data_IF_546800162099
#
_entry.id   IF_546800162099
#
_cell.length_a   1.000
_cell.length_b   1.000
_cell.length_c   1.000
_cell.angle_alpha   90.00
_cell.angle_beta   90.00
_cell.angle_gamma   90.00
#
_symmetry.space_group_name_H-M   'P 1'
#
loop_
_entity.id
_entity.type
_entity.pdbx_description
1 polymer ?
#
# COMPACT_ATOMS: atom_id res chain seq x y z
N UNK A 1 14.37 -16.16 -18.78
CA UNK A 1 15.12 -16.31 -20.00
C UNK A 1 13.91 -16.28 -20.79
N UNK A 2 12.87 -16.39 -21.30
CA UNK A 2 12.10 -15.97 -22.86
C UNK A 2 11.85 -14.67 -22.92
N UNK A 3 11.41 -13.99 -22.01
CA UNK A 3 11.25 -12.19 -21.26
C UNK A 3 12.19 -11.58 -21.20
N UNK A 4 13.65 -11.72 -21.36
CA UNK A 4 14.65 -11.08 -20.87
C UNK A 4 14.96 -10.50 -19.40
N UNK A 5 13.66 -11.32 -18.55
CA UNK A 5 13.65 -10.63 -17.16
C UNK A 5 14.99 -11.58 -16.37
N UNK A 6 15.48 -11.18 -15.84
CA UNK A 6 16.04 -11.99 -14.63
C UNK A 6 15.91 -12.06 -13.52
N UNK A 7 15.30 -13.11 -13.52
CA UNK A 7 14.50 -13.63 -11.94
C UNK A 7 15.15 -15.20 -11.61
N UNK A 8 14.94 -15.26 -10.42
CA UNK A 8 15.09 -16.85 -9.75
C UNK A 8 13.57 -17.62 -8.99
N UNK A 9 13.88 -18.53 -9.24
CA UNK A 9 12.36 -19.39 -9.08
C UNK A 9 12.91 -20.26 -8.25
N UNK A 10 12.27 -20.06 -7.06
CA UNK A 10 12.57 -20.59 -5.35
C UNK A 10 11.09 -22.04 -5.62
N UNK A 11 11.40 -23.14 -4.60
CA UNK A 11 10.05 -23.67 -4.35
C UNK A 11 9.14 -23.47 -3.22
N UNK A 12 8.19 -23.02 -3.33
CA UNK A 12 7.41 -22.57 -2.29
C UNK A 12 7.15 -23.28 -1.10
N UNK A 13 6.21 -22.92 -0.35
CA UNK A 13 5.22 -24.00 1.25
C UNK A 13 5.19 -24.98 0.90
N UNK A 14 4.54 -25.14 -0.53
CA UNK A 14 3.66 -26.52 -0.98
C UNK A 14 3.97 -27.26 -2.46
N UNK A 15 3.88 -28.01 -2.30
CA UNK A 15 4.07 -28.96 -4.35
C UNK A 15 3.09 -27.98 -4.88
N UNK A 16 4.60 -27.44 -5.93
CA UNK A 16 3.43 -26.85 -7.42
C UNK A 16 3.13 -25.52 -6.94
N UNK A 17 4.33 -24.66 -5.57
CA UNK A 17 3.79 -23.51 -5.52
C UNK A 17 5.52 -23.14 -5.66
N UNK A 18 5.65 -22.16 -6.35
CA UNK A 18 6.78 -21.55 -7.06
C UNK A 18 6.73 -19.95 -6.30
N UNK A 19 7.98 -19.48 -5.70
CA UNK A 19 8.15 -17.50 -5.63
C UNK A 19 9.31 -17.48 -6.29
N UNK A 20 8.85 -16.47 -7.30
CA UNK A 20 9.51 -16.14 -8.36
C UNK A 20 10.89 -14.72 -7.75
N UNK A 21 11.79 -14.50 -7.62
CA UNK A 21 12.38 -13.54 -6.93
C UNK A 21 13.42 -12.64 -8.18
N UNK A 22 12.55 -11.49 -8.55
CA UNK A 22 13.14 -10.17 -9.65
C UNK A 22 14.52 -10.30 -9.33
N UNK A 23 15.64 -10.05 -9.94
CA UNK A 23 17.13 -10.47 -9.73
C UNK A 23 17.48 -8.29 -10.42
N UNK A 24 17.62 -7.76 -9.94
CA UNK A 24 17.66 -6.25 -10.01
C UNK A 24 19.22 -6.06 -10.22
N UNK A 25 19.63 -5.62 -11.42
CA UNK A 25 20.87 -5.35 -11.69
C UNK A 25 21.26 -3.98 -10.82
N UNK A 26 20.34 -2.78 -11.02
CA UNK A 26 20.65 -1.75 -10.24
C UNK A 26 20.13 -1.66 -8.73
N UNK A 27 20.64 -0.96 -8.05
CA UNK A 27 20.03 -0.65 -6.89
C UNK A 27 19.20 0.96 -6.93
N UNK A 28 18.38 1.49 -7.88
CA UNK A 28 17.45 2.58 -7.93
C UNK A 28 16.95 3.31 -6.67
N UNK A 29 16.42 4.53 -6.31
CA UNK A 29 16.53 5.48 -5.34
C UNK A 29 14.92 4.66 -5.30
N UNK A 30 14.71 4.56 -3.44
CA UNK A 30 13.51 4.03 -3.37
C UNK A 30 12.90 5.79 -2.44
N UNK A 31 11.84 6.45 -2.52
CA UNK A 31 11.51 7.27 -1.70
C UNK A 31 10.29 6.62 -0.94
N UNK A 32 10.56 6.73 0.45
CA UNK A 32 9.45 5.99 1.26
C UNK A 32 8.93 7.38 1.65
N UNK A 33 6.91 7.53 1.33
CA UNK A 33 6.50 8.60 1.26
C UNK A 33 5.50 8.81 3.04
N UNK A 34 6.06 9.08 4.17
CA UNK A 34 5.47 8.85 5.20
C UNK A 34 4.46 9.89 5.91
N UNK A 35 3.18 10.26 5.83
CA UNK A 35 2.06 11.50 6.26
C UNK A 35 2.05 11.01 7.76
N UNK A 36 2.63 12.18 8.46
CA UNK A 36 2.49 12.08 10.04
C UNK A 36 1.78 13.24 10.44
N UNK A 37 1.30 13.10 11.55
CA UNK A 37 0.75 14.24 12.46
C UNK A 37 1.01 13.77 14.08
N UNK A 38 1.71 14.06 14.85
CA UNK A 38 2.03 13.54 16.27
C UNK A 38 2.45 12.46 16.22
N UNK A 39 1.24 11.36 16.92
CA UNK A 39 2.51 9.68 17.07
C UNK A 39 3.75 8.97 17.32
N UNK A 40 4.12 10.23 18.01
CA UNK A 40 5.99 9.63 16.97
C UNK A 40 5.92 8.02 17.77
N UNK A 41 5.91 7.75 18.50
CA UNK A 41 6.16 6.22 19.07
C UNK A 41 5.77 5.29 18.21
N UNK A 42 4.88 5.62 16.97
CA UNK A 42 4.11 4.80 15.53
C UNK A 42 5.12 5.30 14.54
N UNK A 43 5.54 6.27 14.57
CA UNK A 43 6.48 6.91 13.45
C UNK A 43 7.38 6.52 13.55
N UNK A 44 8.69 6.36 15.17
CA UNK A 44 9.59 6.21 15.36
C UNK A 44 9.42 4.22 15.29
N UNK A 45 8.83 3.60 15.43
CA UNK A 45 9.17 1.94 15.12
C UNK A 45 8.35 1.89 13.70
N UNK A 46 7.93 2.67 12.83
CA UNK A 46 8.06 2.62 11.56
C UNK A 46 9.42 2.57 10.64
N UNK A 47 9.94 4.17 11.52
CA UNK A 47 11.21 4.31 10.81
C UNK A 47 12.28 3.64 10.87
N UNK A 48 12.30 2.91 12.43
CA UNK A 48 13.75 1.93 12.81
C UNK A 48 13.25 0.63 12.51
N UNK A 49 12.39 0.24 12.30
CA UNK A 49 11.87 -0.83 11.59
C UNK A 49 12.47 -1.08 10.17
N UNK A 50 12.74 -0.44 9.76
CA UNK A 50 13.04 -0.09 8.26
C UNK A 50 14.77 0.10 8.16
N UNK A 51 14.78 0.87 9.08
CA UNK A 51 16.65 1.55 9.45
C UNK A 51 17.59 -0.02 9.80
N UNK A 52 16.37 -0.28 10.49
CA UNK A 52 17.40 -1.52 10.97
C UNK A 52 17.41 -2.90 10.78
N UNK A 53 16.21 -2.77 9.48
CA UNK A 53 15.94 -4.73 9.56
C UNK A 53 16.33 -4.67 7.79
N UNK A 54 15.65 -3.19 6.68
CA UNK A 54 16.07 -3.31 5.34
C UNK A 54 17.33 -3.70 4.93
N UNK A 55 17.19 -4.70 4.18
CA UNK A 55 18.66 -5.14 3.15
C UNK A 55 18.83 -3.82 2.38
N UNK A 56 17.90 -3.81 1.67
CA UNK A 56 18.05 -2.77 0.85
C UNK A 56 18.59 -1.71 0.97
N UNK A 57 19.74 -1.19 0.02
CA UNK A 57 20.29 -0.05 0.67
C UNK A 57 19.74 1.61 0.18
N UNK A 58 19.46 1.50 -0.71
CA UNK A 58 19.69 2.65 -1.67
C UNK A 58 18.04 3.59 -1.25
N UNK A 59 17.43 3.47 -0.36
CA UNK A 59 16.40 4.51 0.06
C UNK A 59 16.27 5.81 0.74
N UNK A 60 15.53 6.65 0.38
CA UNK A 60 15.18 7.81 1.77
C UNK A 60 14.10 7.65 2.22
N UNK A 61 13.41 8.52 3.21
CA UNK A 61 12.24 9.08 3.78
C UNK A 61 11.69 10.28 4.04
N UNK A 62 10.66 10.74 3.22
CA UNK A 62 10.43 11.72 2.81
C UNK A 62 8.77 11.43 3.81
N UNK A 63 8.70 12.56 5.00
CA UNK A 63 8.28 12.75 6.26
C UNK A 63 7.33 13.72 6.00
N UNK A 64 6.19 13.65 5.37
CA UNK A 64 5.22 14.87 5.31
C UNK A 64 4.72 15.02 6.57
N UNK A 65 4.92 15.84 7.14
CA UNK A 65 4.70 16.50 8.69
C UNK A 65 3.14 17.76 8.49
N UNK A 66 1.76 16.83 8.92
CA UNK A 66 0.80 17.62 8.45
C UNK A 66 0.00 18.05 10.11
N UNK A 67 -0.09 19.27 10.53
CA UNK A 67 -0.91 20.24 11.21
C UNK A 67 -0.53 19.54 12.50
N UNK A 68 0.84 18.53 12.67
CA UNK A 68 1.60 18.01 14.45
C UNK A 68 0.75 19.54 15.46
N UNK A 69 0.55 19.10 16.95
CA UNK A 69 0.74 20.08 17.77
C UNK A 69 1.08 19.96 18.95
N UNK A 70 1.92 18.87 18.83
CA UNK A 70 3.13 18.43 19.95
C UNK A 70 4.76 18.77 20.03
N UNK A 71 5.33 19.80 21.01
CA UNK A 71 6.35 20.18 20.88
C UNK A 71 7.24 18.63 20.88
N UNK A 72 7.19 17.93 21.29
CA UNK A 72 7.74 16.55 21.08
C UNK A 72 7.99 15.80 20.32
N UNK A 73 6.93 16.35 19.21
CA UNK A 73 6.56 15.61 17.28
C UNK A 73 7.78 16.62 16.94
N UNK A 74 8.53 18.06 16.97
CA UNK A 74 8.73 18.71 15.97
C UNK A 74 10.31 18.44 16.39
N UNK A 75 10.63 18.47 17.97
CA UNK A 75 11.84 18.16 18.30
C UNK A 75 12.41 16.54 18.06
N UNK A 76 11.22 15.31 18.23
CA UNK A 76 11.67 14.01 17.03
C UNK A 76 12.13 14.35 15.85
N UNK A 77 11.08 15.09 15.14
CA UNK A 77 11.70 15.25 13.76
C UNK A 77 13.44 15.76 13.26
N UNK A 78 14.19 16.36 14.50
CA UNK A 78 15.05 17.64 14.25
C UNK A 78 16.40 16.27 14.53
N UNK A 79 15.84 15.83 15.73
CA UNK A 79 16.27 14.60 16.16
C UNK A 79 16.79 13.56 15.27
N UNK A 80 15.89 13.35 14.40
CA UNK A 80 15.80 11.87 13.80
C UNK A 80 16.63 12.92 11.77
N UNK A 81 16.21 14.12 11.56
CA UNK A 81 17.26 14.12 10.75
C UNK A 81 18.73 14.49 10.98
N UNK A 82 19.12 14.99 12.28
CA UNK A 82 20.53 14.82 12.58
C UNK A 82 21.08 13.68 12.69
N UNK A 83 20.24 12.29 12.93
CA UNK A 83 20.91 11.10 13.49
C UNK A 83 20.74 10.56 11.74
N UNK A 84 19.99 10.82 10.85
CA UNK A 84 19.73 9.84 9.82
C UNK A 84 19.93 11.08 8.14
N UNK A 85 21.16 11.25 7.46
CA UNK A 85 20.89 11.70 6.05
C UNK A 85 19.78 11.22 5.24
N UNK A 86 19.19 9.99 5.32
CA UNK A 86 18.19 9.90 5.08
C UNK A 86 16.56 10.16 4.68
N UNK A 87 16.83 10.67 6.09
CA UNK A 87 15.33 11.26 6.47
C UNK A 87 14.76 13.04 5.96
N UNK A 88 14.25 13.27 5.37
CA UNK A 88 13.73 14.58 4.99
C UNK A 88 12.69 14.53 5.57
N UNK A 89 12.27 15.98 6.31
CA UNK A 89 10.79 16.31 7.02
C UNK A 89 10.27 17.48 6.05
N UNK A 90 9.34 17.67 5.29
CA UNK A 90 8.70 18.80 4.35
C UNK A 90 7.08 18.67 5.28
N UNK A 91 6.61 19.56 5.51
CA UNK A 91 5.44 20.36 5.76
C UNK A 91 4.21 20.77 5.12
N UNK A 92 3.55 20.28 4.87
CA UNK A 92 1.83 20.25 4.28
C UNK A 92 1.37 21.21 4.78
N UNK A 93 0.60 22.30 4.96
CA UNK A 93 -0.02 23.29 5.53
C UNK A 93 -1.49 23.35 4.85
N UNK A 94 -2.44 22.45 5.41
CA UNK A 94 -3.91 22.45 4.36
C UNK A 94 -4.12 21.47 6.22
N UNK A 95 -5.89 21.60 5.57
CA UNK A 95 -6.79 20.12 6.05
C UNK A 95 -6.31 18.68 5.70
N UNK A 96 -6.57 18.30 6.87
CA UNK A 96 -5.95 16.25 6.69
C UNK A 96 -6.73 16.37 5.11
N UNK A 97 -5.69 15.57 4.32
CA UNK A 97 -6.47 14.82 3.14
C UNK A 97 -5.36 14.36 2.21
N UNK A 98 -5.53 12.72 3.06
CA UNK A 98 -4.41 11.58 2.89
C UNK A 98 -4.34 11.84 0.97
N UNK A 99 -4.98 12.12 0.37
CA UNK A 99 -4.42 11.95 -1.24
C UNK A 99 -3.66 13.26 -1.63
N UNK A 100 -3.85 14.96 -0.69
CA UNK A 100 -2.92 15.66 -1.19
C UNK A 100 -1.69 15.70 -0.70
N UNK A 101 -1.90 15.19 1.11
CA UNK A 101 -0.01 15.10 1.76
C UNK A 101 0.29 14.05 1.15
N UNK A 102 0.00 12.67 0.77
CA UNK A 102 0.89 11.41 -0.02
C UNK A 102 1.25 12.29 -1.91
N UNK A 103 0.79 12.89 -2.73
CA UNK A 103 0.85 14.06 -3.62
C UNK A 103 1.98 15.08 -3.44
N UNK A 104 1.91 16.13 -2.52
CA UNK A 104 2.82 16.82 -2.08
C UNK A 104 4.45 15.85 -1.09
N UNK A 105 4.07 15.11 -0.87
CA UNK A 105 5.42 13.82 -0.12
C UNK A 105 5.76 13.74 -1.28
N UNK A 106 5.03 13.37 -2.81
CA UNK A 106 5.99 12.53 -4.13
C UNK A 106 6.95 13.77 -4.65
N UNK A 107 6.35 15.41 -4.73
CA UNK A 107 6.73 16.36 -5.58
C UNK A 107 8.66 17.16 -4.36
N UNK A 108 8.46 16.21 -3.33
CA UNK A 108 9.57 16.28 -2.57
C UNK A 108 11.19 14.71 -2.97
N UNK A 109 9.94 14.41 -3.53
CA UNK A 109 11.18 13.13 -3.57
C UNK A 109 11.66 12.85 -4.64
N UNK A 110 13.49 12.12 -4.69
CA UNK A 110 13.77 11.88 -5.45
C UNK A 110 14.28 10.91 -5.95
N UNK A 111 13.53 9.67 -5.54
CA UNK A 111 13.72 8.11 -5.85
C UNK A 111 12.90 7.74 -7.17
N UNK A 112 13.21 6.82 -8.03
CA UNK A 112 12.39 6.48 -8.95
C UNK A 112 11.42 5.48 -9.03
N UNK A 113 11.73 5.24 -7.30
CA UNK A 113 10.48 4.46 -7.06
C UNK A 113 10.02 5.24 -5.64
N UNK A 114 8.45 5.20 -5.82
CA UNK A 114 7.76 5.48 -4.31
C UNK A 114 6.85 4.69 -3.82
N UNK A 115 7.23 4.66 -2.29
CA UNK A 115 6.92 3.62 -1.68
C UNK A 115 5.81 4.56 -0.67
N UNK A 116 4.29 4.49 -0.98
CA UNK A 116 3.35 5.06 -0.18
C UNK A 116 3.36 4.31 1.40
N UNK A 117 3.70 4.81 2.36
CA UNK A 117 3.59 4.27 3.48
C UNK A 117 2.57 4.89 4.81
N UNK A 118 2.16 3.99 5.91
CA UNK A 118 1.62 4.61 6.91
C UNK A 118 2.51 4.85 8.33
N UNK A 119 2.43 5.86 8.99
CA UNK A 119 3.56 5.65 10.07
C UNK A 119 2.64 4.42 11.35
N UNK A 120 2.02 4.21 11.03
CA UNK A 120 1.93 3.47 12.01
C UNK A 120 2.21 1.65 11.76
N UNK A 121 2.75 1.70 10.47
CA UNK A 121 3.52 -0.04 10.25
C UNK A 121 5.25 -0.15 10.67
N UNK A 122 4.86 -1.29 11.09
CA UNK A 122 6.51 -1.77 10.91
C UNK A 122 6.72 -2.75 10.15
N UNK A 123 8.12 -2.63 9.66
CA UNK A 123 8.42 -3.77 8.22
C UNK A 123 8.90 -5.03 9.49
N UNK A 124 8.27 -6.20 8.83
CA UNK A 124 9.13 -7.78 9.09
C UNK A 124 10.02 -8.29 8.94
N UNK A 125 10.38 -8.30 7.47
CA UNK A 125 11.06 -9.15 6.39
C UNK A 125 12.25 -8.35 5.82
N UNK A 126 13.70 -9.10 6.24
CA UNK A 126 14.62 -7.90 5.84
C UNK A 126 14.65 -7.50 4.24
N UNK A 127 13.76 -8.66 3.04
CA UNK A 127 13.96 -8.09 2.19
C UNK A 127 12.69 -7.76 1.33
N UNK A 128 11.85 -7.22 2.15
CA UNK A 128 11.08 -6.27 2.17
C UNK A 128 10.73 -5.46 0.72
N UNK A 129 11.86 -4.33 0.83
CA UNK A 129 11.70 -3.39 -0.26
C UNK A 129 12.55 -3.93 -1.47
N UNK A 130 13.07 -5.08 -1.61
CA UNK A 130 13.50 -5.64 -2.60
C UNK A 130 12.66 -6.79 -3.36
N UNK A 131 11.60 -7.15 -2.45
CA UNK A 131 10.51 -7.86 -2.95
C UNK A 131 9.30 -6.84 -4.05
N UNK A 132 9.26 -5.99 -3.26
CA UNK A 132 8.23 -4.77 -3.63
C UNK A 132 8.68 -4.57 -4.91
N UNK A 133 9.96 -3.77 -4.64
CA UNK A 133 10.92 -3.41 -6.19
C UNK A 133 10.77 -4.31 -7.08
N UNK A 134 11.57 -5.30 -6.91
CA UNK A 134 11.46 -6.53 -7.79
C UNK A 134 10.01 -6.71 -8.89
N UNK A 135 9.32 -7.27 -8.32
CA UNK A 135 7.80 -6.63 -8.58
C UNK A 135 7.54 -5.75 -9.67
N UNK A 136 7.71 -4.33 -8.95
CA UNK A 136 7.33 -3.33 -9.56
C UNK A 136 8.50 -2.93 -10.69
N UNK A 137 9.43 -3.08 -11.08
CA UNK A 137 10.23 -2.91 -11.86
C UNK A 137 10.15 -3.49 -13.20
N UNK A 138 9.03 -4.53 -13.42
CA UNK A 138 8.57 -5.00 -14.42
C UNK A 138 8.03 -3.94 -15.32
N UNK A 139 8.24 -3.88 -16.92
CA UNK A 139 7.30 -2.86 -17.75
C UNK A 139 5.82 -2.79 -17.76
N UNK A 140 5.22 -4.02 -17.19
CA UNK A 140 3.80 -4.30 -17.05
C UNK A 140 3.10 -4.05 -15.94
N UNK A 141 4.03 -3.91 -14.56
CA UNK A 141 3.29 -3.59 -12.90
C UNK A 141 3.48 -2.58 -13.53
N UNK A 142 2.29 -1.65 -12.41
CA UNK A 142 2.32 -0.33 -12.12
C UNK A 142 2.25 0.09 -10.53
N UNK A 143 2.02 -0.41 -9.29
CA UNK A 143 2.39 -1.00 -8.06
C UNK A 143 1.92 -2.32 -7.82
N UNK A 144 2.54 -2.07 -6.63
CA UNK A 144 2.74 -3.77 -6.23
C UNK A 144 2.47 -3.22 -3.99
N UNK A 145 1.49 -3.61 -3.82
CA UNK A 145 1.32 -3.76 -2.44
C UNK A 145 1.44 -5.38 -2.16
N UNK A 146 1.98 -4.80 -0.56
CA UNK A 146 2.53 -5.86 0.59
C UNK A 146 1.51 -6.74 1.19
N UNK A 147 1.70 -7.68 2.09
CA UNK A 147 0.85 -8.38 3.06
C UNK A 147 0.99 -7.67 4.01
N UNK A 148 -0.23 -7.08 5.00
CA UNK A 148 -0.21 -6.28 6.09
C UNK A 148 -1.42 -7.73 7.09
N UNK A 149 -0.67 -7.19 8.28
CA UNK A 149 -1.14 -8.05 9.30
C UNK A 149 -1.79 -7.09 10.57
N UNK A 150 -2.54 -7.45 11.08
CA UNK A 150 -2.65 -6.29 12.54
C UNK A 150 -2.19 -7.17 13.81
N UNK A 151 -1.99 -6.65 14.23
CA UNK A 151 -0.80 -6.52 15.85
C UNK A 151 -1.26 -8.12 16.56
N UNK A 152 -2.58 -8.78 16.55
CA UNK A 152 -2.38 -10.13 16.98
C UNK A 152 -1.94 -11.09 15.71
N UNK A 153 -1.52 -11.08 14.68
CA UNK A 153 -1.07 -11.71 13.84
C UNK A 153 -2.11 -12.48 12.70
N UNK A 154 -3.11 -11.89 12.85
CA UNK A 154 -4.38 -11.73 12.39
C UNK A 154 -4.02 -11.17 10.53
N UNK A 155 -4.56 -11.56 9.52
CA UNK A 155 -4.61 -10.56 7.96
C UNK A 155 -5.30 -9.60 7.83
N UNK A 156 -4.61 -8.62 7.97
CA UNK A 156 -5.43 -7.13 7.51
C UNK A 156 -5.56 -7.19 5.81
N UNK A 157 -4.36 -7.20 5.45
CA UNK A 157 -4.43 -7.52 4.01
C UNK A 157 -3.78 -8.31 2.54
N UNK A 158 -4.29 -8.90 2.45
CA UNK A 158 -3.98 -9.65 1.04
C UNK A 158 -4.77 -9.67 -0.20
N UNK A 159 -5.05 -8.11 -0.77
CA UNK A 159 -5.16 -7.40 -1.75
C UNK A 159 -6.99 -7.48 -1.89
N UNK A 160 -7.35 -6.33 -2.97
CA UNK A 160 -8.45 -5.73 -2.57
C UNK A 160 -9.44 -6.22 -3.73
N UNK A 161 -10.58 -6.31 -3.79
CA UNK A 161 -11.82 -7.04 -4.41
C UNK A 161 -12.76 -5.82 -4.47
N UNK A 162 -12.97 -5.33 -5.66
CA UNK A 162 -14.31 -4.69 -5.88
C UNK A 162 -15.20 -4.91 -6.25
N UNK A 163 -16.34 -4.62 -5.22
CA UNK A 163 -18.21 -5.03 -5.02
C UNK A 163 -17.80 -5.33 -3.38
N UNK A 164 -16.94 -6.21 -2.75
CA UNK A 164 -16.62 -6.15 -1.26
C UNK A 164 -17.65 -5.25 -0.38
N UNK A 165 -18.56 -5.46 0.53
CA UNK A 165 -19.16 -4.38 1.37
C UNK A 165 -19.65 -3.53 0.73
N UNK A 166 -19.99 -3.37 -1.16
CA UNK A 166 -21.10 -2.66 -1.63
C UNK A 166 -19.59 -1.76 -2.54
N UNK A 167 -18.90 -1.39 -2.30
CA UNK A 167 -17.77 -0.61 -2.80
C UNK A 167 -16.11 -0.98 -3.29
N UNK A 168 -15.69 -1.49 -2.37
CA UNK A 168 -14.07 -2.10 -2.41
C UNK A 168 -14.20 -2.98 -1.01
N UNK A 169 -13.49 -3.91 -0.77
CA UNK A 169 -12.93 -4.29 0.74
C UNK A 169 -11.80 -5.60 0.30
N UNK A 170 -10.67 -5.55 1.53
CA UNK A 170 -9.90 -6.68 1.87
C UNK A 170 -10.39 -8.14 1.92
N UNK A 171 -9.46 -8.75 1.19
CA UNK A 171 -9.62 -10.62 1.15
C UNK A 171 -9.08 -10.84 2.76
N UNK A 172 -9.54 -11.68 3.06
CA UNK A 172 -8.89 -12.70 4.02
C UNK A 172 -9.24 -11.91 5.46
N UNK A 173 -9.44 -10.60 5.81
CA UNK A 173 -9.02 -10.11 6.82
C UNK A 173 -10.03 -11.02 7.86
N UNK A 174 -8.63 -10.85 9.27
CA UNK A 174 -8.95 -11.39 10.47
C UNK A 174 -8.63 -13.29 10.70
N UNK A 175 -7.91 -13.84 9.00
CA UNK A 175 -7.77 -14.99 9.10
C UNK A 175 -6.52 -15.38 9.63
N UNK A 176 -5.78 -16.15 10.24
CA UNK A 176 -4.65 -16.31 11.04
C UNK A 176 -3.59 -16.10 10.11
N UNK A 177 -2.19 -15.76 10.80
CA UNK A 177 -1.32 -15.78 9.66
C UNK A 177 -0.69 -17.35 9.53
N UNK A 178 -0.21 -17.77 8.60
CA UNK A 178 0.16 -18.78 8.31
C UNK A 178 -0.93 -20.03 7.69
N UNK A 179 -2.51 -19.18 7.18
CA UNK A 179 -3.29 -19.91 6.36
C UNK A 179 -2.94 -19.57 4.94
N UNK A 180 -3.58 -20.04 3.73
CA UNK A 180 -3.31 -20.43 2.98
C UNK A 180 -4.14 -19.55 2.01
N UNK A 181 -5.34 -19.42 2.72
CA UNK A 181 -6.57 -18.78 1.95
C UNK A 181 -7.11 -19.66 0.51
N UNK A 182 -8.18 -19.19 -0.36
CA UNK A 182 -8.78 -19.94 -1.44
C UNK A 182 -7.61 -19.98 -2.31
N UNK A 183 -7.54 -21.47 -2.55
CA UNK A 183 -6.47 -21.46 -4.08
C UNK A 183 -5.44 -20.99 -3.80
N UNK A 184 -4.64 -21.25 -2.61
CA UNK A 184 -3.46 -20.19 -1.67
C UNK A 184 -3.21 -18.48 -2.32
N UNK A 185 -4.19 -17.72 -2.82
CA UNK A 185 -4.44 -16.73 -2.64
C UNK A 185 -3.55 -15.73 -1.67
N UNK A 186 -3.43 -16.04 -0.43
CA UNK A 186 -2.87 -15.38 0.63
C UNK A 186 -1.51 -15.54 0.40
N UNK A 187 -0.84 -16.37 0.01
CA UNK A 187 0.58 -17.00 -0.15
C UNK A 187 1.04 -16.88 -1.12
N UNK A 188 0.77 -16.61 -2.40
CA UNK A 188 0.71 -16.60 -4.00
C UNK A 188 1.37 -15.18 -4.04
N UNK A 189 2.06 -14.85 -4.97
CA UNK A 189 2.25 -13.47 -5.85
C UNK A 189 1.10 -13.32 -6.87
N UNK A 190 0.63 -12.50 -6.95
CA UNK A 190 -0.80 -12.50 -7.98
C UNK A 190 -1.35 -11.26 -7.87
N UNK A 191 -2.38 -10.72 -9.55
CA UNK A 191 -2.88 -9.46 -9.81
C UNK A 191 -3.96 -9.48 -8.99
N UNK A 192 -4.85 -8.24 -8.59
CA UNK A 192 -5.58 -7.90 -8.09
C UNK A 192 -5.80 -6.92 -8.71
N UNK A 193 -7.26 -6.25 -8.39
CA UNK A 193 -8.02 -4.93 -9.34
C UNK A 193 -7.25 -3.85 -8.28
N UNK A 194 -6.67 -3.85 -7.27
CA UNK A 194 -6.09 -3.47 -6.05
C UNK A 194 -5.60 -3.26 -5.14
N UNK A 195 -4.47 -2.50 -3.83
CA UNK A 195 -3.82 -2.93 -2.96
C UNK A 195 -3.66 -1.67 -2.45
N UNK A 196 -3.86 -2.18 -1.06
CA UNK A 196 -3.89 -0.75 -0.20
C UNK A 196 -2.64 0.11 -0.09
N UNK A 197 -3.06 1.86 0.09
CA UNK A 197 -1.85 3.11 0.22
C UNK A 197 -1.36 2.51 1.75
N UNK A 198 -1.44 1.65 2.23
CA UNK A 198 -1.12 2.12 3.93
C UNK A 198 0.32 0.69 3.68
N UNK A 199 0.76 0.25 2.46
CA UNK A 199 2.06 0.13 1.75
C UNK A 199 2.07 -0.42 0.68
N UNK A 200 2.27 0.83 -0.35
CA UNK A 200 2.24 0.70 -1.41
C UNK A 200 3.02 1.26 -2.60
N UNK A 201 4.01 0.29 -3.32
CA UNK A 201 5.48 0.58 -3.95
C UNK A 201 4.49 1.04 -5.69
N UNK A 202 5.68 2.08 -6.12
CA UNK A 202 4.75 2.12 -7.60
C UNK A 202 5.92 2.97 -8.21
N UNK A 203 6.31 2.77 -9.87
CA UNK A 203 7.01 3.72 -10.17
C UNK A 203 6.17 5.24 -10.46
N UNK A 204 7.47 6.19 -10.29
CA UNK A 204 7.02 7.73 -10.13
C UNK A 204 6.57 7.80 -11.59
N UNK A 205 7.26 7.30 -12.92
CA UNK A 205 6.90 7.63 -13.97
C UNK A 205 5.16 7.30 -14.29
N UNK A 206 4.73 5.92 -13.49
CA UNK A 206 3.31 5.49 -13.54
C UNK A 206 2.36 6.83 -12.73
N UNK A 207 2.95 7.11 -11.57
CA UNK A 207 2.37 7.65 -10.55
C UNK A 207 1.58 8.88 -11.32
N UNK A 208 2.78 9.84 -11.87
CA UNK A 208 3.13 10.73 -12.36
C UNK A 208 2.17 10.83 -14.02
N UNK A 209 2.23 9.24 -14.64
CA UNK A 209 1.05 9.12 -15.97
C UNK A 209 -0.15 8.88 -15.56
N UNK A 210 -0.58 8.89 -14.22
CA UNK A 210 -2.02 8.69 -14.20
C UNK A 210 -2.51 9.67 -12.95
N UNK A 211 -1.43 11.14 -12.80
CA UNK A 211 -1.62 12.41 -11.99
C UNK A 211 -1.93 12.16 -10.62
N UNK A 212 -1.12 11.45 -10.43
CA UNK A 212 -0.66 11.04 -8.78
C UNK A 212 -2.28 10.50 -7.74
N UNK A 213 -2.68 10.77 -6.73
CA UNK A 213 -3.71 10.47 -5.77
C UNK A 213 -4.37 11.45 -6.07
N UNK A 214 -6.00 10.96 -6.35
CA UNK A 214 -7.30 12.34 -6.77
C UNK A 214 -7.53 12.66 -5.39
N UNK A 215 -7.25 13.74 -4.94
CA UNK A 215 -7.62 14.78 -4.39
C UNK A 215 -8.70 15.40 -3.69
N UNK A 216 -10.00 14.99 -4.62
CA UNK A 216 -11.62 14.86 -4.01
C UNK A 216 -11.30 13.45 -2.71
N UNK A 217 -10.84 12.52 -2.77
CA UNK A 217 -11.31 11.41 -2.49
C UNK A 217 -9.62 11.43 -1.50
N UNK A 218 -10.51 12.45 -0.04
CA UNK A 218 -9.38 12.84 1.04
C UNK A 218 -8.96 11.70 2.10
N UNK A 219 -9.89 10.32 2.15
CA UNK A 219 -9.99 9.78 3.52
C UNK A 219 -10.31 8.74 2.67
N UNK A 220 -11.33 7.89 2.26
CA UNK A 220 -11.15 6.33 1.40
C UNK A 220 -11.26 6.77 -0.28
N UNK A 221 -10.80 5.45 -0.57
CA UNK A 221 -11.27 5.11 -1.78
C UNK A 221 -10.02 5.64 -2.84
N UNK A 222 -9.33 6.35 -2.09
CA UNK A 222 -8.02 7.11 -2.47
C UNK A 222 -7.08 6.11 -3.32
N UNK A 223 -6.51 5.08 -2.52
CA UNK A 223 -5.56 3.82 -2.92
C UNK A 223 -6.05 2.95 -3.68
N UNK A 224 -8.07 2.84 -4.07
CA UNK A 224 -8.48 2.14 -5.05
C UNK A 224 -8.46 2.69 -6.38
N UNK A 225 -9.25 4.24 -6.32
CA UNK A 225 -9.16 5.11 -7.29
C UNK A 225 -7.65 5.08 -8.24
N UNK A 226 -6.79 5.23 -7.44
CA UNK A 226 -5.28 5.13 -7.73
C UNK A 226 -4.83 3.79 -8.41
N UNK A 227 -5.34 2.82 -8.27
CA UNK A 227 -4.87 1.42 -8.85
C UNK A 227 -5.63 1.31 -9.76
N UNK A 228 -7.41 1.89 -10.19
CA UNK A 228 -8.04 1.70 -11.14
C UNK A 228 -7.43 3.22 -12.05
N UNK A 229 -6.91 3.97 -11.97
CA UNK A 229 -6.03 4.75 -12.84
C UNK A 229 -5.02 4.17 -13.87
N UNK A 230 -4.19 3.71 -12.86
CA UNK A 230 -3.52 2.23 -13.03
C UNK A 230 -3.49 1.46 -14.03
N UNK A 231 -4.61 0.61 -13.89
CA UNK A 231 -5.05 -0.24 -14.60
C UNK A 231 -6.00 0.38 -16.15
N UNK A 232 -6.16 1.56 -15.93
CA UNK A 232 -6.62 1.88 -17.23
C UNK A 232 -5.79 2.29 -17.77
N UNK A 233 -4.58 2.21 -17.59
CA UNK A 233 -3.09 2.66 -18.80
C UNK A 233 -2.76 1.12 -19.26
N UNK A 234 -3.36 0.32 -18.24
CA UNK A 234 -3.15 -1.22 -18.67
C UNK A 234 -1.89 -2.20 -18.17
N UNK A 235 -1.64 -1.42 -16.87
CA UNK A 235 -0.13 -1.72 -15.93
C UNK A 235 -1.46 -2.94 -15.04
N UNK A 236 -1.42 -3.75 -14.80
CA UNK A 236 -0.84 -4.86 -13.37
C UNK A 236 -0.77 -3.82 -11.80
N UNK A 237 -1.66 -4.18 -11.59
CA UNK A 237 -1.40 -4.26 -9.99
C UNK A 237 -1.12 -5.65 -8.81
N UNK A 238 0.40 -5.50 -8.52
CA UNK A 238 0.32 -6.94 -7.94
C UNK A 238 -0.08 -6.74 -6.60
N UNK A 239 -0.65 -7.94 -5.77
CA UNK A 239 -0.06 -8.39 -4.56
C UNK A 239 0.95 -9.22 -4.54
N UNK A 240 2.18 -9.09 -3.20
CA UNK A 240 3.20 -10.05 -3.41
C UNK A 240 3.11 -10.21 -1.55
N UNK A 241 3.05 -11.15 -1.55
CA UNK A 241 3.25 -11.93 0.08
C UNK A 241 4.35 -11.77 0.42
N UNK A 242 5.04 -11.80 0.03
CA UNK A 242 6.38 -12.08 0.84
C UNK A 242 7.18 -10.89 1.15
N UNK A 243 6.40 -9.01 0.89
CA UNK A 243 6.49 -8.34 1.65
C UNK A 243 5.60 -8.66 2.51
N UNK A 244 6.55 -8.53 3.67
CA UNK A 244 5.17 -8.44 5.27
C UNK A 244 5.40 -7.39 5.85
N UNK A 245 4.56 -6.48 6.08
CA UNK A 245 4.14 -5.66 7.59
C UNK A 245 3.16 -5.95 8.96
N UNK A 246 3.77 -5.44 9.73
CA UNK A 246 2.62 -5.05 10.80
C UNK A 246 2.06 -3.94 10.28
N UNK A 247 0.69 -3.27 10.21
CA UNK A 247 0.07 -2.17 9.83
C UNK A 247 -1.46 -2.16 11.53
N UNK A 248 -0.67 -1.05 12.42
CA UNK A 248 -1.08 -1.11 13.80
C UNK A 248 -3.26 0.01 13.45
N UNK A 249 -3.10 -0.11 12.60
CA UNK A 249 -4.60 0.67 12.02
C UNK A 249 -5.24 1.42 13.33
N UNK A 250 -5.69 2.80 13.31
CA UNK A 250 -6.99 3.24 13.72
C UNK A 250 -6.29 4.30 15.00
N UNK A 251 -5.44 4.49 15.25
CA UNK A 251 -4.72 5.17 16.85
C UNK A 251 -4.81 6.81 16.15
N UNK A 252 -4.77 6.93 14.56
CA UNK A 252 -4.91 8.51 14.72
C UNK A 252 -5.68 9.02 13.91
N UNK A 253 -6.93 7.89 13.72
CA UNK A 253 -8.28 8.38 12.49
C UNK A 253 -9.47 8.08 13.02
N UNK A 254 -9.27 7.29 14.14
CA UNK A 254 -10.76 6.62 14.45
C UNK A 254 -11.44 6.11 13.95
N UNK A 255 -12.60 5.85 14.41
CA UNK A 255 -13.76 5.55 13.40
C UNK A 255 -14.83 6.21 13.05
N UNK A 256 -15.69 6.06 11.77
CA UNK A 256 -16.15 6.91 10.50
C UNK A 256 -17.56 7.10 11.35
N UNK A 257 -17.60 7.54 12.84
CA UNK A 257 -18.65 8.10 13.67
C UNK A 257 -19.45 8.99 14.02
N UNK A 258 -18.69 10.44 12.82
CA UNK A 258 -19.65 11.26 13.36
C UNK A 258 -20.32 11.90 11.95
N UNK A 259 -21.59 12.80 12.13
CA UNK A 259 -22.24 13.04 10.94
C UNK A 259 -21.37 13.45 9.89
N UNK A 260 -20.51 14.36 10.66
CA UNK A 260 -19.68 14.85 8.88
C UNK A 260 -18.38 13.87 8.66
N UNK A 261 -18.05 13.08 9.10
CA UNK A 261 -17.65 11.89 8.59
C UNK A 261 -17.94 10.78 7.91
N UNK A 262 -19.23 10.85 8.40
CA UNK A 262 -20.66 10.12 7.65
C UNK A 262 -20.28 10.55 6.45
N UNK A 263 -20.83 11.87 5.73
CA UNK A 263 -21.13 12.69 5.26
C UNK A 263 -19.69 12.78 3.66
N UNK A 264 -18.69 12.70 4.37
CA UNK A 264 -17.61 13.13 3.90
C UNK A 264 -17.63 11.29 3.32
N UNK A 265 -17.67 10.08 3.76
CA UNK A 265 -17.59 8.77 3.44
C UNK A 265 -18.49 8.12 2.46
N UNK A 266 -20.01 8.87 2.15
CA UNK A 266 -20.69 9.08 1.39
C UNK A 266 -20.75 9.48 0.17
N UNK A 267 -19.77 10.78 0.33
CA UNK A 267 -19.74 11.77 -1.07
C UNK A 267 -18.32 11.04 -1.77
N UNK A 268 -17.30 9.82 -0.78
CA UNK A 268 -16.09 9.55 -1.32
C UNK A 268 -17.06 8.39 -2.20
N UNK A 269 -17.93 7.77 -1.55
CA UNK A 269 -18.56 6.28 -2.43
C UNK A 269 -19.02 6.69 -3.77
N UNK A 270 -19.92 8.29 -3.80
CA UNK A 270 -20.68 8.57 -5.22
C UNK A 270 -19.22 9.18 -5.79
N UNK A 271 -17.94 9.83 -5.63
CA UNK A 271 -17.18 10.32 -6.57
C UNK A 271 -16.60 8.85 -7.44
N UNK A 272 -16.27 8.09 -6.58
CA UNK A 272 -16.05 6.37 -6.86
C UNK A 272 -16.72 5.36 -7.46
N UNK A 273 -18.23 5.87 -7.55
CA UNK A 273 -18.99 5.45 -8.23
C UNK A 273 -18.88 5.65 -9.47
N UNK A 274 -19.10 7.24 -9.66
CA UNK A 274 -19.17 7.71 -10.69
C UNK A 274 -18.01 8.03 -11.63
N UNK A 275 -16.90 7.57 -11.07
CA UNK A 275 -15.57 7.58 -11.75
C UNK A 275 -15.69 6.21 -12.47
N UNK A 276 -16.10 5.02 -11.84
CA UNK A 276 -15.76 3.68 -12.27
C UNK A 276 -17.51 2.50 -12.24
N UNK A 277 -17.83 3.50 -13.17
CA UNK A 277 -19.54 2.34 -13.51
C UNK A 277 -19.28 1.35 -14.09
N UNK A 278 -18.46 1.07 -15.02
CA UNK A 278 -18.09 -0.09 -15.29
C UNK A 278 -17.57 -1.14 -14.70
N UNK A 279 -16.87 -1.22 -13.77
CA UNK A 279 -16.50 -2.15 -12.93
C UNK A 279 -16.93 -2.40 -11.72
N UNK A 280 -18.02 -1.32 -11.26
CA UNK A 280 -19.06 -1.56 -10.37
C UNK A 280 -20.20 -2.14 -10.81
N UNK A 281 -20.38 -2.38 -12.31
CA UNK A 281 -21.71 -2.82 -12.50
C UNK A 281 -20.97 -4.17 -13.28
N UNK A 282 -20.19 -4.30 -13.61
CA UNK A 282 -19.50 -5.68 -14.51
C UNK A 282 -18.65 -6.80 -13.08
N UNK A 283 -18.34 -6.27 -11.83
CA UNK A 283 -18.19 -7.11 -11.19
C UNK A 283 -16.33 -6.86 -11.47
N UNK A 284 -15.15 -7.34 -10.14
CA UNK A 284 -13.83 -7.52 -10.48
C UNK A 284 -13.41 -8.60 -10.72
N UNK A 285 -12.71 -8.12 -12.47
CA UNK A 285 -12.49 -8.95 -12.90
C UNK A 285 -11.56 -10.19 -12.90
N UNK A 286 -10.58 -10.03 -11.32
CA UNK A 286 -9.61 -10.54 -10.66
C UNK A 286 -10.70 -11.87 -9.58
N UNK A 287 -11.84 -11.47 -9.78
CA UNK A 287 -12.86 -12.22 -8.79
C UNK A 287 -13.82 -13.50 -9.71
N UNK A 288 -13.62 -14.39 -9.01
CA UNK A 288 -14.84 -14.95 -9.66
C UNK A 288 -16.20 -15.16 -9.04
N UNK A 289 -17.07 -14.15 -10.13
CA UNK A 289 -18.31 -14.27 -10.18
C UNK A 289 -19.42 -15.18 -9.23
N UNK A 290 -19.03 -16.28 -9.07
CA UNK A 290 -19.49 -17.36 -8.36
C UNK A 290 -19.10 -17.05 -6.81
N UNK A 291 -18.20 -16.64 -6.50
CA UNK A 291 -18.37 -16.18 -5.20
C UNK A 291 -19.11 -14.82 -4.31
N UNK A 292 -18.58 -15.06 -3.25
CA UNK A 292 -19.22 -13.84 -2.05
C UNK A 292 -19.03 -13.11 -2.31
N UNK A 293 -19.16 -11.87 -2.72
CA UNK A 293 -18.74 -10.09 -2.22
C UNK A 293 -19.36 -10.12 -1.03
N UNK A 294 -19.87 -10.53 -0.24
CA UNK A 294 -20.14 -10.12 1.41
C UNK A 294 -19.30 -10.88 2.28
N UNK A 295 -19.14 -11.71 1.40
CA UNK A 295 -18.03 -12.95 2.67
C UNK A 295 -16.65 -12.26 1.71
N UNK A 296 -15.38 -11.83 2.54
CA UNK A 296 -13.91 -11.91 2.04
C UNK A 296 -13.07 -12.89 2.43
N UNK A 297 -13.43 -14.30 2.46
CA UNK A 297 -13.38 -15.39 2.49
C UNK A 297 -13.07 -16.51 0.88
N UNK A 298 -13.80 -16.05 0.27
CA UNK A 298 -14.40 -16.84 -0.80
C UNK A 298 -14.93 -17.61 -1.02
N UNK A 299 -15.96 -17.93 -0.01
CA UNK A 299 -17.19 -18.46 -0.15
C UNK A 299 -17.80 -18.70 -1.38
N UNK A 300 -18.19 -19.86 -1.74
CA UNK A 300 -19.61 -19.50 -2.73
C UNK A 300 -20.37 -18.51 -2.37
N UNK A 301 -20.83 -17.79 -3.78
CA UNK A 301 -22.41 -16.94 -3.49
C UNK A 301 -23.39 -17.65 -3.40
N UNK A 302 -24.62 -17.28 -2.45
CA UNK A 302 -25.57 -18.10 -2.07
C UNK A 302 -26.71 -17.50 -2.84
#
# INVERSE_FOLDING_TARGET
QRKGIHAEVENGEFLGLYRTKYILDEKPLISIIIPNKDHIDDLDRCVQSILKKSAYPNYEFVIVENNSTEDETFAYYEKLQKECEKVHVCRYEGPFNYSKINNFGVSHAAGEYLLLLNNDTEMINEDCLEEMLGYCSRSDVGAVGARLYYEDNTIQHAGVVIGFGGIAGHCFVQQKRGTTGYCLRIICAQDYSAVTAACMMVKRSVFEEVGGLTEELAVAFNDIDFCMKVRQKGYLIVYNPYAELYHYESKSRGLEDTPEKLERFHNEIRIFETRWPEIMKNGDPYYNPNLSIVRGDCAFRM
#
